data_IF_377127013400
#
_entry.id   IF_377127013400
#
_cell.length_a   1.000
_cell.length_b   1.000
_cell.length_c   1.000
_cell.angle_alpha   90.00
_cell.angle_beta   90.00
_cell.angle_gamma   90.00
#
_symmetry.space_group_name_H-M   'P 1'
#
loop_
_entity.id
_entity.type
_entity.pdbx_description
1 polymer ?
#
# COMPACT_ATOMS: atom_id res chain seq x y z
N UNK A 1 -33.29 -48.67 31.50
CA UNK A 1 -32.47 -47.40 31.03
C UNK A 1 -32.33 -46.97 29.78
N UNK A 2 -32.71 -46.69 29.14
CA UNK A 2 -32.34 -45.79 27.63
C UNK A 2 -31.44 -45.15 27.45
N UNK A 3 -30.02 -45.67 26.93
CA UNK A 3 -29.10 -45.16 26.90
C UNK A 3 -28.82 -44.16 25.46
N UNK A 4 -28.46 -42.85 26.33
CA UNK A 4 -28.71 -41.95 25.37
C UNK A 4 -27.16 -41.37 24.56
N UNK A 5 -26.68 -42.41 24.47
CA UNK A 5 -25.15 -42.55 24.09
C UNK A 5 -24.91 -42.17 22.06
N UNK A 6 -25.93 -42.90 21.60
CA UNK A 6 -26.16 -42.35 20.57
C UNK A 6 -26.16 -40.92 19.73
N UNK A 7 -27.17 -40.23 20.32
CA UNK A 7 -27.09 -38.79 20.13
C UNK A 7 -26.47 -37.73 20.21
N UNK A 8 -25.17 -38.03 21.02
CA UNK A 8 -24.35 -37.28 21.14
C UNK A 8 -23.10 -37.41 20.68
N UNK A 9 -22.66 -38.70 19.93
CA UNK A 9 -21.54 -38.57 18.49
C UNK A 9 -22.51 -37.85 17.43
N UNK A 10 -23.63 -37.76 17.18
CA UNK A 10 -24.36 -36.90 15.48
C UNK A 10 -24.03 -35.74 15.98
N UNK A 11 -24.26 -35.32 17.01
CA UNK A 11 -24.03 -33.74 17.56
C UNK A 11 -22.66 -33.27 17.21
N UNK A 12 -21.48 -33.78 17.82
CA UNK A 12 -20.25 -33.88 17.69
C UNK A 12 -19.79 -33.90 15.94
N UNK A 13 -20.66 -34.84 15.66
CA UNK A 13 -20.03 -34.75 14.10
C UNK A 13 -20.65 -33.81 13.22
N UNK A 14 -21.52 -33.32 13.25
CA UNK A 14 -22.52 -32.31 12.54
C UNK A 14 -21.61 -31.05 12.79
N UNK A 15 -21.01 -30.44 14.25
CA UNK A 15 -20.40 -29.49 14.52
C UNK A 15 -18.94 -29.50 13.59
N UNK A 16 -18.45 -30.19 13.95
CA UNK A 16 -17.04 -31.03 12.91
C UNK A 16 -16.86 -30.19 11.53
N UNK A 17 -17.90 -31.07 10.42
CA UNK A 17 -18.50 -30.93 9.45
C UNK A 17 -19.05 -29.48 8.95
N UNK A 18 -19.24 -29.22 10.18
CA UNK A 18 -20.07 -27.42 9.73
C UNK A 18 -18.56 -26.32 9.63
N UNK A 19 -17.53 -26.46 10.84
CA UNK A 19 -16.17 -26.01 10.53
C UNK A 19 -15.43 -26.36 9.73
N UNK A 20 -15.71 -27.56 9.20
CA UNK A 20 -14.71 -28.16 7.76
C UNK A 20 -15.33 -27.05 6.54
N UNK A 21 -16.59 -27.11 6.48
CA UNK A 21 -17.04 -26.36 5.46
C UNK A 21 -17.02 -25.27 5.42
N UNK A 22 -16.77 -24.19 6.39
CA UNK A 22 -16.28 -23.04 6.85
C UNK A 22 -15.13 -22.54 6.39
N UNK A 23 -14.33 -23.48 6.46
CA UNK A 23 -12.87 -23.21 6.69
C UNK A 23 -12.44 -23.26 4.85
N UNK A 24 -13.53 -24.24 3.90
CA UNK A 24 -12.99 -24.73 2.50
C UNK A 24 -13.72 -23.55 1.73
N UNK A 25 -14.85 -22.85 2.30
CA UNK A 25 -15.84 -21.31 1.48
C UNK A 25 -15.08 -20.22 1.16
N UNK A 26 -13.83 -20.02 1.93
CA UNK A 26 -13.22 -18.79 1.78
C UNK A 26 -12.04 -18.50 0.80
N UNK A 27 -12.07 -19.52 0.09
CA UNK A 27 -11.22 -19.41 -1.55
C UNK A 27 -11.89 -18.01 -2.06
N UNK A 28 -11.59 -17.00 -1.38
CA UNK A 28 -11.45 -15.36 -2.06
C UNK A 28 -11.51 -15.51 -3.57
N UNK A 29 -12.39 -15.07 -4.44
CA UNK A 29 -11.72 -15.01 -5.65
C UNK A 29 -10.26 -14.11 -5.77
N UNK A 30 -9.42 -15.59 -5.91
CA UNK A 30 -8.03 -14.81 -6.50
C UNK A 30 -7.48 -13.93 -7.59
N UNK A 31 -8.59 -13.10 -8.22
CA UNK A 31 -8.60 -12.76 -9.08
C UNK A 31 -9.42 -11.22 -8.96
N UNK A 32 -10.21 -10.55 -8.10
CA UNK A 32 -10.97 -9.39 -7.57
C UNK A 32 -9.66 -8.05 -8.16
N UNK A 33 -10.05 -7.44 -9.04
CA UNK A 33 -9.35 -6.57 -9.41
C UNK A 33 -9.35 -5.02 -8.57
N UNK A 34 -10.67 -5.15 -7.75
CA UNK A 34 -11.02 -3.73 -6.79
C UNK A 34 -10.04 -4.09 -5.37
N UNK A 35 -10.04 -5.36 -4.59
CA UNK A 35 -9.05 -5.57 -3.98
C UNK A 35 -7.38 -5.51 -4.44
N UNK A 36 -7.28 -5.83 -5.54
CA UNK A 36 -5.56 -5.23 -5.77
C UNK A 36 -5.48 -3.92 -5.92
N UNK A 37 -6.50 -3.24 -6.65
CA UNK A 37 -6.48 -1.18 -6.35
C UNK A 37 -6.42 -0.80 -5.18
N UNK A 38 -7.41 -1.31 -4.53
CA UNK A 38 -7.48 -1.03 -3.27
C UNK A 38 -6.39 -1.15 -2.14
N UNK A 39 -5.68 -2.37 -2.27
CA UNK A 39 -4.48 -2.69 -1.53
C UNK A 39 -3.36 -1.76 -1.95
N UNK A 40 -3.22 -1.89 -3.68
CA UNK A 40 -2.32 -0.92 -3.97
C UNK A 40 -2.21 0.61 -3.54
N UNK A 41 -3.33 0.96 -3.90
CA UNK A 41 -3.67 2.23 -3.32
C UNK A 41 -3.32 2.51 -1.44
N UNK A 42 -3.49 2.11 -1.08
CA UNK A 42 -3.21 2.10 0.43
C UNK A 42 -1.81 2.10 0.92
N UNK A 43 -0.96 0.82 -0.40
CA UNK A 43 0.44 0.58 0.36
C UNK A 43 1.02 2.01 -0.51
N UNK A 44 0.37 2.56 -1.68
CA UNK A 44 1.17 3.88 -2.26
C UNK A 44 0.74 4.84 -1.15
N UNK A 45 -0.43 5.42 -1.04
CA UNK A 45 -0.67 6.10 0.56
C UNK A 45 -0.11 6.22 1.53
N UNK A 46 0.55 4.63 2.21
CA UNK A 46 1.51 4.59 2.92
C UNK A 46 3.11 5.58 2.94
N UNK A 47 3.41 4.68 2.01
CA UNK A 47 4.60 4.79 1.32
C UNK A 47 4.54 6.78 1.30
N UNK A 48 4.22 7.52 0.44
CA UNK A 48 4.18 8.90 -0.34
C UNK A 48 3.78 9.51 1.94
N UNK A 49 2.73 9.18 2.67
CA UNK A 49 2.76 9.74 3.90
C UNK A 49 4.37 9.62 4.87
N UNK A 50 4.76 8.40 5.10
CA UNK A 50 5.70 8.21 5.62
C UNK A 50 7.21 8.96 5.01
N UNK A 51 7.30 9.45 3.51
CA UNK A 51 8.05 10.18 2.78
C UNK A 51 8.07 11.77 3.34
N UNK A 52 6.56 11.76 3.14
CA UNK A 52 6.04 13.44 3.59
C UNK A 52 6.39 13.77 5.06
N UNK A 53 6.25 12.87 6.21
CA UNK A 53 6.17 13.05 7.13
C UNK A 53 7.81 12.73 7.89
N UNK A 54 8.66 11.63 6.99
CA UNK A 54 9.99 11.54 7.90
C UNK A 54 10.57 12.10 8.60
N UNK A 55 10.68 13.50 8.44
CA UNK A 55 11.51 15.08 9.68
C UNK A 55 10.72 14.80 10.83
N UNK A 56 9.40 14.37 10.89
CA UNK A 56 8.94 14.21 11.72
C UNK A 56 8.63 13.20 12.62
N UNK A 57 9.15 12.11 12.51
CA UNK A 57 8.89 10.65 12.39
C UNK A 57 10.26 9.91 13.61
N UNK A 58 11.26 10.93 13.56
CA UNK A 58 11.99 10.63 14.58
C UNK A 58 11.59 10.14 16.00
N UNK A 59 10.30 10.07 16.81
CA UNK A 59 9.92 10.30 17.54
C UNK A 59 8.63 8.86 17.75
N UNK A 60 8.82 7.87 16.49
CA UNK A 60 7.26 7.16 16.36
C UNK A 60 7.43 6.08 16.90
N UNK A 61 7.45 5.26 17.75
CA UNK A 61 7.37 4.05 18.00
C UNK A 61 6.09 3.49 17.44
N UNK A 62 5.76 3.50 16.06
CA UNK A 62 4.78 2.44 16.05
C UNK A 62 5.37 0.90 15.55
N UNK A 63 5.12 -0.03 16.63
CA UNK A 63 5.45 -1.92 16.66
C UNK A 63 4.62 -2.07 15.99
N UNK A 64 3.53 -1.24 15.67
CA UNK A 64 2.07 -1.94 14.31
C UNK A 64 1.63 -0.91 13.56
N UNK A 65 1.26 -1.55 12.60
CA UNK A 65 0.53 -0.87 11.48
C UNK A 65 -0.43 0.26 11.63
N UNK A 66 -1.54 0.39 12.55
CA UNK A 66 -2.47 0.83 13.41
C UNK A 66 -1.73 1.97 14.06
N UNK A 67 -0.84 2.08 14.92
CA UNK A 67 0.22 2.95 15.79
C UNK A 67 0.88 3.88 14.53
N UNK A 68 1.00 2.98 13.26
CA UNK A 68 2.04 4.01 12.40
C UNK A 68 0.93 4.41 11.78
N UNK A 69 0.05 4.20 11.20
CA UNK A 69 -0.99 5.22 10.62
C UNK A 69 -1.74 6.00 11.59
N UNK A 70 -2.29 5.91 12.93
CA UNK A 70 -2.84 6.99 13.55
C UNK A 70 -1.58 8.22 13.79
N UNK A 71 -0.38 7.68 13.73
CA UNK A 71 1.15 8.55 14.11
C UNK A 71 0.74 9.60 13.03
N UNK A 72 0.99 8.77 11.58
CA UNK A 72 1.26 9.36 9.94
C UNK A 72 -0.13 10.53 10.30
N UNK A 73 -1.32 10.52 10.85
CA UNK A 73 -2.16 11.06 10.43
C UNK A 73 -2.39 12.30 11.47
N UNK A 74 -2.12 12.06 12.79
CA UNK A 74 -1.54 12.87 13.78
C UNK A 74 -0.63 14.18 13.40
N UNK A 75 0.36 13.72 12.40
CA UNK A 75 1.13 14.82 11.80
C UNK A 75 0.76 15.27 10.62
N UNK A 76 -0.73 14.93 10.33
CA UNK A 76 -1.36 15.48 8.93
C UNK A 76 -1.53 14.94 7.81
N UNK A 77 -1.15 13.83 7.71
CA UNK A 77 -1.13 12.31 6.99
C UNK A 77 -2.48 12.36 6.47
N UNK A 78 -3.14 12.08 5.50
CA UNK A 78 -3.74 11.57 4.90
C UNK A 78 -3.96 10.56 4.25
N UNK A 79 -5.13 9.54 4.47
CA UNK A 79 -5.51 8.36 4.15
C UNK A 79 -7.09 8.53 3.47
N UNK A 80 -6.90 7.79 2.00
CA UNK A 80 -8.81 7.58 1.56
C UNK A 80 -9.47 6.57 3.16
N UNK A 81 -11.01 6.57 3.15
CA UNK A 81 -11.77 6.24 3.93
C UNK A 81 -11.00 4.57 3.89
N UNK A 82 -11.50 3.81 2.38
CA UNK A 82 -11.04 2.41 2.02
C UNK A 82 -9.75 2.42 2.36
N UNK A 83 -8.46 2.95 2.38
CA UNK A 83 -7.07 2.82 2.91
C UNK A 83 -7.28 2.68 4.15
N UNK A 84 -7.69 3.72 4.58
CA UNK A 84 -7.30 3.95 6.34
C UNK A 84 -8.06 2.57 7.27
N UNK A 85 -9.30 1.98 6.56
CA UNK A 85 -9.77 0.98 6.90
C UNK A 85 -9.36 -0.27 6.67
N UNK A 86 -8.28 -0.39 5.41
CA UNK A 86 -8.00 -1.62 5.41
C UNK A 86 -6.12 -1.86 6.14
N UNK A 87 -5.86 -0.74 6.69
CA UNK A 87 -4.52 -0.24 7.10
C UNK A 87 -4.85 -0.55 8.58
N UNK A 88 -5.91 -0.08 8.98
CA UNK A 88 -6.24 -0.08 10.61
C UNK A 88 -6.76 -1.30 10.77
N UNK A 89 -7.20 -2.24 9.92
CA UNK A 89 -7.96 -3.31 10.00
C UNK A 89 -6.22 -4.38 10.10
N UNK A 90 -5.17 -4.09 9.22
CA UNK A 90 -3.77 -4.28 9.22
C UNK A 90 -4.21 -6.20 8.39
N UNK A 91 -5.26 -5.58 7.31
CA UNK A 91 -5.85 -6.61 6.13
C UNK A 91 -5.38 -5.95 5.08
N UNK A 92 -5.37 -6.64 3.91
CA UNK A 92 -5.66 -6.65 2.47
C UNK A 92 -6.28 -6.66 1.49
N UNK A 93 -6.95 -5.84 0.88
CA UNK A 93 -8.27 -6.29 0.02
C UNK A 93 -8.59 -7.17 -0.28
N UNK A 94 -7.80 -8.67 0.05
CA UNK A 94 -8.44 -9.67 -0.45
C UNK A 94 -8.60 -10.55 1.16
N UNK A 95 -8.47 -9.42 2.34
CA UNK A 95 -8.67 -10.53 3.63
C UNK A 95 -7.82 -10.65 3.97
N UNK A 96 -6.70 -10.71 3.82
CA UNK A 96 -5.37 -11.38 4.38
C UNK A 96 -4.47 -10.45 5.37
N UNK A 97 -3.74 -10.81 6.10
CA UNK A 97 -2.39 -9.57 7.01
C UNK A 97 -1.88 -9.30 6.39
N UNK A 98 -1.82 -7.74 5.63
CA UNK A 98 -0.45 -7.52 5.76
C UNK A 98 0.39 -7.93 6.36
N UNK A 99 1.74 -7.59 5.90
CA UNK A 99 2.81 -7.54 6.79
C UNK A 99 3.89 -6.47 6.93
N UNK A 100 4.01 -6.32 8.11
CA UNK A 100 4.76 -5.49 8.50
C UNK A 100 6.11 -5.67 9.17
N UNK A 101 7.68 -5.76 8.33
CA UNK A 101 8.75 -6.12 8.89
C UNK A 101 9.34 -5.03 8.85
N UNK A 102 10.55 -4.49 10.09
CA UNK A 102 11.87 -4.35 10.17
C UNK A 102 13.07 -5.17 9.43
N UNK A 103 12.60 -4.29 8.39
CA UNK A 103 14.25 -4.49 7.49
C UNK A 103 15.71 -3.90 8.30
N UNK A 104 15.66 -2.69 8.89
CA UNK A 104 16.77 -1.91 9.55
C UNK A 104 16.56 -1.29 10.61
N UNK A 105 17.50 -0.56 11.27
CA UNK A 105 17.01 0.29 12.46
C UNK A 105 15.90 0.94 11.47
N UNK A 106 15.82 1.39 11.24
CA UNK A 106 14.79 2.76 10.11
C UNK A 106 14.32 2.60 9.02
N UNK A 107 14.31 1.45 8.32
CA UNK A 107 13.48 0.74 6.76
C UNK A 107 12.47 -0.31 7.83
N UNK A 108 11.18 0.13 7.23
CA UNK A 108 10.36 -0.94 7.28
C UNK A 108 9.53 -1.49 5.71
N UNK A 109 9.16 -2.15 6.06
CA UNK A 109 8.69 -2.96 4.73
C UNK A 109 7.25 -3.27 4.82
N UNK A 110 5.98 -2.41 4.11
CA UNK A 110 4.96 -3.06 4.23
C UNK A 110 4.63 -3.99 3.41
N UNK A 111 4.42 -5.20 3.47
CA UNK A 111 3.53 -6.34 2.12
C UNK A 111 2.14 -6.80 2.33
N UNK A 112 2.06 -6.89 1.18
CA UNK A 112 0.78 -7.68 0.71
C UNK A 112 0.96 -9.05 0.03
N UNK A 113 0.36 -10.50 0.72
CA UNK A 113 0.67 -11.81 -0.23
C UNK A 113 -0.26 -11.64 -1.59
N UNK A 114 -0.75 -10.88 -1.92
CA UNK A 114 -1.66 -10.87 -3.38
C UNK A 114 -2.46 -11.68 -3.03
N UNK A 115 -3.42 -11.69 -4.53
CA UNK A 115 -4.15 -12.75 -4.47
C UNK A 115 -4.29 -14.63 -4.29
N UNK A 116 -3.06 -15.15 -4.06
CA UNK A 116 -2.61 -16.54 -3.79
C UNK A 116 -2.41 -16.59 -2.38
N UNK A 117 -2.43 -15.43 -2.01
CA UNK A 117 -1.92 -15.66 -0.14
C UNK A 117 -0.74 -15.81 0.29
N UNK A 118 0.13 -16.47 -1.02
CA UNK A 118 1.24 -17.11 -0.31
C UNK A 118 2.13 -16.21 -0.42
N UNK A 119 3.25 -16.07 0.77
CA UNK A 119 4.73 -15.10 0.63
C UNK A 119 5.37 -15.81 -0.13
N UNK A 120 5.61 -14.67 -0.91
CA UNK A 120 6.94 -15.19 -1.77
C UNK A 120 7.76 -14.01 -1.88
N UNK A 121 7.95 -13.25 -0.57
CA UNK A 121 8.99 -11.98 -0.43
C UNK A 121 9.03 -11.03 -1.34
N UNK A 122 7.97 -11.04 -1.89
CA UNK A 122 8.21 -9.77 -2.39
C UNK A 122 8.22 -10.07 -4.44
N UNK A 123 8.33 -11.33 -5.12
CA UNK A 123 8.23 -11.86 -5.69
C UNK A 123 6.40 -12.44 -6.33
N UNK A 124 6.18 -12.09 -7.64
CA UNK A 124 5.17 -13.33 -7.79
C UNK A 124 4.11 -12.13 -7.70
N UNK A 125 3.19 -12.18 -7.37
CA UNK A 125 1.94 -11.83 -6.96
C UNK A 125 1.81 -10.36 -5.76
N UNK A 126 2.95 -10.67 -4.81
CA UNK A 126 3.35 -9.57 -3.66
C UNK A 126 3.19 -8.55 -4.29
N UNK A 127 2.48 -7.62 -3.20
CA UNK A 127 2.97 -6.26 -3.35
C UNK A 127 3.49 -5.30 -2.41
N UNK A 128 4.97 -4.78 -2.33
CA UNK A 128 5.28 -4.27 -1.20
C UNK A 128 6.02 -2.64 -1.49
N UNK A 129 6.17 -2.26 -0.40
CA UNK A 129 6.66 -1.00 -0.26
C UNK A 129 7.76 -0.70 0.86
N UNK A 130 9.02 0.18 0.86
CA UNK A 130 9.38 0.35 1.77
C UNK A 130 9.04 1.78 2.39
N UNK A 131 9.23 2.02 3.66
CA UNK A 131 8.94 2.80 4.62
C UNK A 131 9.87 3.54 5.31
N UNK A 132 10.33 4.69 5.06
CA UNK A 132 11.55 5.16 5.21
C UNK A 132 10.85 5.87 6.82
N UNK A 133 11.14 5.75 8.02
CA UNK A 133 10.99 6.82 9.13
C UNK A 133 12.34 7.44 9.07
N UNK A 134 13.36 7.23 8.65
CA UNK A 134 14.29 8.17 8.97
C UNK A 134 14.78 9.44 7.78
N UNK A 135 15.18 10.58 9.22
CA UNK A 135 15.64 11.68 7.96
C UNK A 135 16.79 11.80 6.95
N UNK A 136 16.10 12.55 6.06
CA UNK A 136 16.90 13.23 5.01
C UNK A 136 18.18 13.28 5.63
N UNK A 137 19.54 12.46 5.44
CA UNK A 137 20.51 13.64 5.66
C UNK A 137 20.53 15.12 5.30
N UNK A 138 21.00 16.04 6.14
CA UNK A 138 20.91 17.30 5.98
C UNK A 138 21.73 17.45 4.80
N UNK A 139 20.82 17.92 3.56
CA UNK A 139 22.43 18.33 2.73
C UNK A 139 23.67 19.56 3.49
N UNK A 140 23.21 19.83 4.29
CA UNK A 140 24.27 20.73 4.91
C UNK A 140 25.17 20.42 5.63
N UNK A 141 25.56 18.39 5.61
CA UNK A 141 26.71 17.81 6.62
C UNK A 141 27.70 17.31 4.94
N UNK A 142 27.88 17.46 3.97
CA UNK A 142 29.12 17.42 3.27
C UNK A 142 29.47 18.24 1.92
N UNK A 143 30.28 18.46 2.73
CA UNK A 143 31.79 19.69 1.89
C UNK A 143 30.45 21.18 1.69
N UNK A 144 31.29 22.41 2.33
CA UNK A 144 31.21 23.65 1.88
C UNK A 144 31.92 23.58 0.78
N UNK A 145 31.44 23.19 -0.43
CA UNK A 145 32.16 23.41 -1.97
C UNK A 145 31.97 24.85 -2.58
N UNK A 146 32.77 25.67 -1.98
CA UNK A 146 32.47 27.34 -2.62
C UNK A 146 31.79 27.16 -3.82
N UNK A 147 30.70 28.05 -3.42
CA UNK A 147 29.95 28.62 -4.34
C UNK A 147 30.54 29.94 -5.54
N UNK A 148 31.26 28.98 -6.04
CA UNK A 148 31.88 29.87 -7.92
C UNK A 148 30.97 30.76 -8.13
N UNK A 149 29.79 31.25 -7.80
CA UNK A 149 29.12 32.33 -8.25
C UNK A 149 30.12 33.26 -9.22
N UNK A 150 31.18 32.56 -10.14
CA UNK A 150 31.62 33.45 -11.03
C UNK A 150 31.74 32.83 -12.71
N UNK A 151 30.82 32.74 -12.93
CA UNK A 151 30.91 33.25 -14.44
C UNK A 151 29.37 33.28 -15.32
N UNK A 152 29.31 34.67 -16.16
CA UNK A 152 28.22 34.92 -16.51
C UNK A 152 28.83 34.32 -18.02
N UNK A 153 27.65 33.61 -18.19
CA UNK A 153 27.33 32.79 -19.73
C UNK A 153 25.82 32.89 -20.11
N UNK A 154 26.02 34.40 -20.63
CA UNK A 154 24.79 34.50 -22.16
C UNK A 154 23.84 33.74 -22.14
N UNK A 155 22.54 34.46 -22.33
CA UNK A 155 21.56 33.34 -22.77
C UNK A 155 21.62 33.22 -23.96
N UNK A 156 21.63 31.24 -24.10
CA UNK A 156 21.30 31.17 -25.76
C UNK A 156 19.96 31.87 -26.22
N UNK A 157 19.41 32.23 -27.24
CA UNK A 157 17.86 32.72 -27.91
C UNK A 157 17.38 31.45 -28.40
N UNK A 158 16.37 31.46 -28.09
CA UNK A 158 14.53 30.51 -28.02
C UNK A 158 14.59 30.06 -29.12
N UNK A 159 14.48 28.68 -29.22
CA UNK A 159 13.81 28.43 -31.00
C UNK A 159 12.22 28.98 -30.97
N UNK A 160 12.34 29.12 -32.21
CA UNK A 160 11.10 29.67 -32.27
C UNK A 160 9.88 28.01 -31.95
N UNK A 161 8.59 28.28 -32.19
CA UNK A 161 7.53 27.59 -31.41
C UNK A 161 7.29 26.41 -33.06
N UNK A 162 7.23 25.38 -32.66
CA UNK A 162 6.94 24.67 -33.85
C UNK A 162 5.46 24.61 -34.23
N UNK A 163 4.91 24.57 -35.10
CA UNK A 163 3.86 25.09 -35.90
C UNK A 163 2.71 23.99 -35.44
N UNK A 164 1.44 24.77 -35.18
CA UNK A 164 0.42 24.34 -34.81
C UNK A 164 -0.57 23.26 -35.41
N UNK A 165 -0.34 21.99 -35.19
CA UNK A 165 -1.27 20.91 -35.82
C UNK A 165 -3.14 20.86 -35.77
N UNK A 166 -3.35 22.09 -36.74
CA UNK A 166 -4.26 21.80 -37.93
C UNK A 166 -5.43 20.83 -36.84
N UNK A 167 -6.57 21.34 -36.45
CA UNK A 167 -8.12 20.90 -36.10
C UNK A 167 -8.39 19.99 -37.25
N UNK A 168 -8.86 18.64 -36.80
CA UNK A 168 -9.37 18.06 -37.77
C UNK A 168 -10.63 18.06 -37.44
N UNK A 169 -11.93 18.14 -38.55
CA UNK A 169 -13.13 18.53 -38.42
C UNK A 169 -13.54 17.14 -38.26
N UNK A 170 -14.60 17.04 -37.24
CA UNK A 170 -15.33 15.51 -37.13
C UNK A 170 -16.47 15.71 -38.02
N UNK A 171 -16.17 14.26 -38.52
CA UNK A 171 -17.14 13.81 -40.05
C UNK A 171 -19.30 14.13 -38.65
N UNK A 172 -20.08 14.31 -39.07
CA UNK A 172 -21.35 14.63 -38.98
C UNK A 172 -21.74 12.92 -38.91
N UNK A 173 -22.42 12.82 -38.03
CA UNK A 173 -23.78 11.92 -37.92
C UNK A 173 -24.71 11.73 -39.19
N UNK A 174 -24.83 10.40 -39.76
CA UNK A 174 -25.77 10.55 -40.68
C UNK A 174 -26.51 9.43 -39.97
N UNK A 175 -28.05 9.69 -39.83
CA UNK A 175 -28.93 9.28 -39.91
C UNK A 175 -29.34 8.56 -41.10
N UNK A 176 -30.16 7.48 -41.48
CA UNK A 176 -31.02 6.88 -41.67
C UNK A 176 -30.67 4.80 -42.39
#
# INVERSE_FOLDING_TARGET
>A
MKSLAPIRLIVALGVFLAGLWLAMSSSGSSDDPQAHERTKLALRQMKYNSEVYRDADDRVPGESLPELVATLEGLGGSFSEDSAKLLNSGLDGWGRDLILEKRSATTWMLRSRGPNGIDEQGEGDDMEVDLHPEPRPDPSGGESGSCNCDHDEEPSPASPPADDPTQQPTPAKRES
#
